data_IF_379974686061
#
_entry.id   IF_379974686061
#
_cell.length_a   1.000
_cell.length_b   1.000
_cell.length_c   1.000
_cell.angle_alpha   90.00
_cell.angle_beta   90.00
_cell.angle_gamma   90.00
#
_symmetry.space_group_name_H-M   'P 1'
#
loop_
_entity.id
_entity.type
_entity.pdbx_description
1 polymer ?
#
# COMPACT_ATOMS: atom_id res chain seq x y z
N UNK A 1 -32.71 30.35 -8.04
CA UNK A 1 -33.28 28.53 -7.63
C UNK A 1 -32.62 27.82 -8.85
N UNK A 2 -32.48 27.69 -9.93
CA UNK A 2 -31.63 27.21 -10.74
C UNK A 2 -30.13 26.99 -10.19
N UNK A 3 -29.68 28.20 -10.04
CA UNK A 3 -27.81 28.19 -9.79
C UNK A 3 -27.93 27.69 -8.47
N UNK A 4 -28.51 27.86 -7.46
CA UNK A 4 -28.22 26.61 -6.12
C UNK A 4 -28.18 24.62 -6.25
N UNK A 5 -29.35 24.63 -7.41
CA UNK A 5 -29.40 23.57 -7.21
C UNK A 5 -28.56 22.78 -8.30
N UNK A 6 -28.26 23.71 -9.21
CA UNK A 6 -26.60 23.51 -10.43
C UNK A 6 -25.75 22.66 -9.09
N UNK A 7 -25.24 23.86 -8.34
CA UNK A 7 -24.25 24.07 -6.67
C UNK A 7 -24.20 22.33 -5.99
N UNK A 8 -25.38 22.28 -5.26
CA UNK A 8 -25.83 21.39 -4.68
C UNK A 8 -25.46 19.86 -5.57
N UNK A 9 -25.50 19.54 -6.74
CA UNK A 9 -25.85 18.44 -7.42
C UNK A 9 -24.43 18.60 -7.55
N UNK A 10 -23.46 19.62 -8.20
CA UNK A 10 -22.03 19.56 -8.46
C UNK A 10 -21.04 19.13 -7.25
N UNK A 11 -21.56 19.70 -6.03
CA UNK A 11 -21.11 18.64 -4.69
C UNK A 11 -21.02 17.44 -3.92
N UNK A 12 -22.40 17.07 -4.78
CA UNK A 12 -22.78 15.53 -4.26
C UNK A 12 -22.08 14.45 -5.29
N UNK A 13 -21.87 15.18 -6.74
CA UNK A 13 -20.91 14.52 -7.89
C UNK A 13 -19.47 14.59 -7.20
N UNK A 14 -19.04 15.52 -6.77
CA UNK A 14 -17.67 15.96 -6.27
C UNK A 14 -17.35 14.61 -5.12
N UNK A 15 -18.19 14.31 -3.94
CA UNK A 15 -18.53 13.45 -3.19
C UNK A 15 -18.33 12.13 -3.76
N UNK A 16 -19.30 11.91 -4.56
CA UNK A 16 -19.23 9.91 -5.25
C UNK A 16 -18.00 10.02 -5.43
N UNK A 17 -17.19 11.03 -6.56
CA UNK A 17 -15.98 10.96 -7.41
C UNK A 17 -14.87 10.95 -6.64
N UNK A 18 -14.53 11.29 -4.84
CA UNK A 18 -13.79 11.32 -3.87
C UNK A 18 -13.83 9.48 -3.37
N UNK A 19 -15.52 9.84 -2.65
CA UNK A 19 -15.46 8.00 -2.87
C UNK A 19 -14.65 7.05 -3.25
N UNK A 20 -14.94 6.93 -4.84
CA UNK A 20 -14.94 5.97 -5.58
C UNK A 20 -13.30 5.85 -5.73
N UNK A 21 -12.77 6.94 -5.99
CA UNK A 21 -11.41 7.38 -5.91
C UNK A 21 -10.33 6.71 -4.67
N UNK A 22 -11.02 6.71 -3.79
CA UNK A 22 -10.54 6.37 -2.49
C UNK A 22 -10.64 4.58 -2.35
N UNK A 23 -11.95 4.17 -2.82
CA UNK A 23 -12.04 3.07 -2.93
C UNK A 23 -11.47 1.96 -3.88
N UNK A 24 -11.19 2.67 -5.08
CA UNK A 24 -10.57 2.06 -5.97
C UNK A 24 -9.28 1.77 -5.95
N UNK A 25 -8.46 2.88 -4.88
CA UNK A 25 -7.26 2.87 -4.16
C UNK A 25 -7.24 2.24 -3.47
N UNK A 26 -8.18 1.67 -2.48
CA UNK A 26 -8.05 0.76 -1.71
C UNK A 26 -7.86 -0.56 -2.28
N UNK A 27 -8.89 -1.03 -3.34
CA UNK A 27 -8.69 -2.14 -4.39
C UNK A 27 -7.59 -2.21 -4.64
N UNK A 28 -6.50 -1.06 -5.21
CA UNK A 28 -5.10 -1.57 -5.64
C UNK A 28 -4.07 -2.17 -4.12
N UNK A 29 -4.63 -1.32 -3.10
CA UNK A 29 -3.70 -1.52 -1.70
C UNK A 29 -4.04 -2.64 -1.27
N UNK A 30 -4.95 -3.32 -1.50
CA UNK A 30 -5.22 -4.68 -0.75
C UNK A 30 -5.29 -6.09 -1.82
N UNK A 31 -4.91 -5.36 -3.29
CA UNK A 31 -4.24 -6.55 -3.70
C UNK A 31 -2.82 -7.02 -3.20
N UNK A 32 -1.84 -5.79 -2.94
CA UNK A 32 -0.44 -5.92 -2.27
C UNK A 32 -0.57 -6.54 -1.34
N UNK A 33 -1.09 -5.78 -0.19
CA UNK A 33 -1.39 -6.27 1.35
C UNK A 33 -1.99 -7.47 1.53
N UNK A 34 -2.80 -7.90 0.78
CA UNK A 34 -3.74 -8.99 1.44
C UNK A 34 -4.08 -9.89 0.42
N UNK A 35 -4.02 -9.81 -1.21
CA UNK A 35 -4.71 -10.60 -1.59
C UNK A 35 -3.34 -11.43 -2.81
N UNK A 36 -2.34 -11.18 -2.45
CA UNK A 36 -0.85 -11.44 -3.05
C UNK A 36 -0.60 -12.44 -1.83
N UNK A 37 -0.89 -11.44 -0.30
CA UNK A 37 0.06 -12.17 0.78
C UNK A 37 -0.86 -13.31 1.25
N UNK A 38 -2.15 -13.71 1.28
CA UNK A 38 -3.25 -14.28 1.39
C UNK A 38 -4.12 -14.96 0.74
N UNK A 39 -3.36 -15.66 -0.26
CA UNK A 39 -4.52 -16.31 -0.93
C UNK A 39 -5.31 -17.32 -0.72
N UNK A 40 -5.23 -17.75 0.28
CA UNK A 40 -5.65 -18.70 1.29
C UNK A 40 -7.03 -17.51 2.41
N UNK A 41 -7.35 -16.46 1.63
CA UNK A 41 -8.40 -15.82 2.34
C UNK A 41 -9.54 -15.90 0.80
N UNK A 42 -9.41 -16.92 -0.58
CA UNK A 42 -9.98 -16.74 -1.57
C UNK A 42 -10.49 -15.56 -1.87
N UNK A 43 -11.20 -15.64 -2.92
CA UNK A 43 -11.38 -14.55 -4.00
C UNK A 43 -12.17 -13.27 -3.74
N UNK A 44 -12.53 -13.10 -2.34
CA UNK A 44 -13.21 -11.78 -1.79
C UNK A 44 -12.56 -10.62 -1.79
N UNK A 45 -12.44 -9.63 -2.47
CA UNK A 45 -11.24 -8.37 -2.55
C UNK A 45 -12.77 -7.12 -2.37
N UNK A 46 -13.98 -7.34 -2.01
CA UNK A 46 -14.70 -6.42 -1.80
C UNK A 46 -14.72 -6.05 -0.10
N UNK A 47 -14.52 -6.93 0.55
CA UNK A 47 -14.96 -6.95 1.73
C UNK A 47 -13.63 -6.06 2.16
N UNK A 48 -12.26 -7.10 2.03
CA UNK A 48 -11.38 -6.15 2.28
C UNK A 48 -11.29 -4.56 1.85
N UNK A 49 -11.86 -4.53 0.86
CA UNK A 49 -11.47 -2.93 0.42
C UNK A 49 -12.54 -2.34 0.93
N UNK A 50 -13.32 -2.45 1.14
CA UNK A 50 -14.15 -1.82 2.22
C UNK A 50 -13.57 -1.34 3.53
N UNK A 51 -12.84 -2.35 3.77
CA UNK A 51 -12.19 -2.07 5.38
C UNK A 51 -10.72 -1.15 5.34
N UNK A 52 -10.17 -1.18 4.18
CA UNK A 52 -9.44 -0.46 3.56
C UNK A 52 -9.89 0.88 3.19
N UNK A 53 -10.67 0.96 2.94
CA UNK A 53 -11.42 2.37 2.62
C UNK A 53 -10.84 3.62 3.38
N UNK A 54 -10.71 3.36 4.90
CA UNK A 54 -10.58 4.29 6.09
C UNK A 54 -8.99 4.54 6.05
N UNK A 55 -8.40 3.70 6.30
CA UNK A 55 -6.90 3.60 6.57
C UNK A 55 -6.70 4.26 4.52
N UNK A 56 -6.76 4.47 4.08
CA UNK A 56 -6.99 4.83 2.19
C UNK A 56 -7.12 5.84 2.18
N UNK A 57 -8.16 6.76 3.35
CA UNK A 57 -8.69 8.02 2.93
C UNK A 57 -7.20 8.34 3.78
N UNK A 58 -7.25 8.65 4.88
CA UNK A 58 -6.19 8.83 5.56
C UNK A 58 -4.93 9.11 5.09
N UNK A 59 -4.36 8.27 4.04
CA UNK A 59 -3.77 8.34 3.23
C UNK A 59 -3.45 8.74 2.70
N UNK A 60 -4.36 9.28 1.44
CA UNK A 60 -4.42 9.99 0.44
C UNK A 60 -4.69 11.31 1.05
N UNK A 61 -5.46 11.95 1.86
CA UNK A 61 -5.83 12.87 2.96
C UNK A 61 -4.46 13.56 3.20
N UNK A 62 -3.38 12.46 3.77
CA UNK A 62 -1.89 12.85 4.35
C UNK A 62 -0.88 13.21 2.98
N UNK A 63 -1.36 13.16 1.84
CA UNK A 63 -0.50 13.69 0.48
C UNK A 63 -1.02 14.50 0.58
N UNK A 64 -2.01 15.11 0.92
CA UNK A 64 -2.24 16.59 -0.29
C UNK A 64 -1.90 17.51 1.35
N UNK A 65 -2.32 17.12 2.91
CA UNK A 65 -1.73 17.80 3.85
C UNK A 65 -0.85 18.29 4.25
N UNK A 66 0.53 17.31 3.72
CA UNK A 66 1.77 17.37 4.03
C UNK A 66 2.40 17.77 2.17
N UNK A 67 1.53 18.11 1.16
CA UNK A 67 1.94 18.56 0.29
C UNK A 67 3.10 17.30 -0.36
N UNK A 68 3.11 16.01 0.08
CA UNK A 68 4.24 14.61 -0.34
C UNK A 68 4.32 14.85 -1.53
N UNK A 69 5.69 15.02 -1.93
CA UNK A 69 6.07 14.92 -3.85
C UNK A 69 7.48 14.27 -3.71
N UNK A 70 7.96 14.11 -2.90
CA UNK A 70 9.53 13.60 -3.08
C UNK A 70 9.25 11.88 -2.59
N UNK A 71 9.70 10.89 -2.75
CA UNK A 71 10.14 9.45 -1.66
C UNK A 71 10.03 9.79 -0.41
N UNK A 72 10.28 9.78 -0.17
CA UNK A 72 10.83 9.87 1.27
C UNK A 72 9.33 10.22 2.17
N UNK A 73 8.95 11.62 2.04
CA UNK A 73 7.82 11.67 2.61
C UNK A 73 6.02 10.95 2.04
N UNK A 74 6.21 10.43 0.86
CA UNK A 74 5.67 9.30 0.77
C UNK A 74 5.55 8.16 1.02
N UNK A 75 6.58 7.86 1.38
CA UNK A 75 7.00 6.63 1.85
C UNK A 75 6.26 6.86 3.76
N UNK A 76 6.73 7.72 4.28
CA UNK A 76 6.21 8.00 5.34
C UNK A 76 4.49 8.02 5.74
N UNK A 77 4.09 9.06 4.29
CA UNK A 77 2.36 8.86 4.00
C UNK A 77 2.61 7.11 4.52
N UNK A 78 3.05 6.18 3.69
CA UNK A 78 2.92 4.89 3.20
C UNK A 78 3.12 3.86 4.69
N UNK A 79 3.59 4.88 5.35
CA UNK A 79 4.00 4.12 6.84
C UNK A 79 2.80 4.12 7.61
N UNK A 80 1.98 5.66 7.30
CA UNK A 80 0.71 6.11 7.96
C UNK A 80 -0.54 4.94 7.94
N UNK A 81 -0.52 4.47 6.42
CA UNK A 81 -1.47 3.73 6.34
C UNK A 81 -1.40 2.26 6.92
N UNK A 82 0.10 1.80 6.58
CA UNK A 82 0.39 0.41 7.34
C UNK A 82 0.51 0.57 9.18
N UNK A 83 0.86 1.35 9.46
CA UNK A 83 0.24 1.58 10.87
C UNK A 83 -1.20 1.85 11.37
N UNK A 84 -2.08 2.44 10.46
CA UNK A 84 -3.68 2.04 10.54
C UNK A 84 -4.10 0.44 10.49
N UNK A 85 -3.89 0.03 9.12
CA UNK A 85 -4.02 -1.73 9.05
C UNK A 85 -3.82 -2.39 10.05
N UNK A 86 -2.37 -2.13 10.52
CA UNK A 86 -1.89 -3.47 11.21
C UNK A 86 -2.46 -2.83 12.95
N UNK A 87 -2.24 -1.70 13.11
CA UNK A 87 -2.73 -1.00 14.33
C UNK A 87 -3.98 -0.64 14.72
N UNK A 88 -5.08 -0.98 13.82
CA UNK A 88 -6.56 -0.65 14.11
C UNK A 88 -7.54 -1.87 13.43
N UNK A 89 -6.80 -2.20 12.08
CA UNK A 89 -8.04 -3.15 11.76
C UNK A 89 -7.63 -4.85 11.71
N UNK A 90 -6.14 -5.28 11.43
CA UNK A 90 -5.81 -6.50 12.02
C UNK A 90 -5.13 -6.81 13.84
N UNK A 91 -5.21 -5.71 14.21
CA UNK A 91 -4.13 -5.82 15.81
C UNK A 91 -2.67 -6.14 15.65
N UNK A 92 -2.10 -7.18 14.99
CA UNK A 92 -0.88 -7.70 15.28
C UNK A 92 0.24 -6.57 15.45
N UNK A 93 -0.02 -5.56 15.10
CA UNK A 93 1.18 -4.71 16.02
C UNK A 93 1.53 -4.81 17.47
N UNK A 94 0.61 -5.41 18.35
CA UNK A 94 0.58 -5.50 19.64
C UNK A 94 0.52 -6.82 19.91
N UNK A 95 0.98 -7.38 19.12
CA UNK A 95 1.39 -9.16 19.62
C UNK A 95 2.62 -8.99 20.84
N UNK A 96 3.36 -8.91 20.00
CA UNK A 96 4.58 -8.42 20.80
C UNK A 96 4.81 -7.88 22.29
N UNK A 97 4.19 -7.03 22.53
CA UNK A 97 4.20 -6.07 23.61
C UNK A 97 4.27 -5.07 23.37
N UNK A 98 4.64 -4.00 24.26
CA UNK A 98 5.02 -2.73 24.22
C UNK A 98 6.38 -1.63 23.65
N UNK A 99 7.57 -3.43 24.18
CA UNK A 99 8.43 -3.24 23.38
C UNK A 99 9.18 -3.90 22.37
N UNK A 100 8.26 -4.35 21.73
CA UNK A 100 8.25 -5.54 20.58
C UNK A 100 7.99 -4.72 19.59
N UNK A 101 9.22 -4.27 18.37
CA UNK A 101 8.91 -3.54 17.48
C UNK A 101 9.12 -4.33 16.39
N UNK A 102 9.29 -5.42 16.27
CA UNK A 102 9.35 -7.08 14.96
C UNK A 102 8.15 -6.55 13.98
N UNK A 103 6.22 -6.71 14.82
CA UNK A 103 5.81 -6.45 14.02
C UNK A 103 5.55 -4.53 13.34
N UNK A 104 6.10 -4.07 14.21
CA UNK A 104 5.62 -2.75 13.25
C UNK A 104 6.73 -2.47 12.19
N UNK A 105 7.49 -3.53 11.52
CA UNK A 105 8.46 -3.42 10.47
C UNK A 105 7.85 -4.35 9.95
N UNK A 106 7.79 -5.70 10.10
CA UNK A 106 7.29 -7.12 8.93
C UNK A 106 6.18 -6.76 8.56
N UNK A 107 4.78 -6.34 9.36
CA UNK A 107 4.11 -6.04 8.27
C UNK A 107 3.15 -4.90 7.90
N UNK A 108 3.34 -3.97 8.82
CA UNK A 108 3.17 -2.13 8.55
C UNK A 108 4.36 -1.57 7.89
N UNK A 109 5.69 -1.80 8.21
CA UNK A 109 6.50 -0.99 6.90
C UNK A 109 7.13 -1.72 5.62
N UNK A 110 7.25 -3.21 5.97
CA UNK A 110 7.94 -4.20 5.30
C UNK A 110 6.74 -4.72 3.81
N UNK A 111 5.55 -4.98 3.84
CA UNK A 111 4.77 -4.85 2.74
C UNK A 111 3.85 -3.97 2.55
N UNK A 112 3.31 -3.01 3.63
CA UNK A 112 1.76 -2.28 2.97
C UNK A 112 2.85 -0.95 2.50
N UNK A 113 3.44 -0.14 3.40
CA UNK A 113 4.54 0.80 2.72
C UNK A 113 4.75 0.71 1.42
N UNK A 114 5.77 -0.52 1.77
CA UNK A 114 6.43 -0.89 0.19
C UNK A 114 6.36 -0.78 -1.12
N UNK A 115 5.15 -2.36 -0.65
CA UNK A 115 4.33 -2.59 -1.77
C UNK A 115 3.24 -2.28 -1.90
N UNK A 116 2.50 -2.20 -1.19
CA UNK A 116 0.70 -1.82 -1.48
C UNK A 116 1.33 -0.09 -2.64
N UNK A 117 1.87 0.39 -1.07
CA UNK A 117 1.81 2.46 -1.94
C UNK A 117 3.35 2.77 -2.60
N UNK A 118 3.94 2.21 -2.33
CA UNK A 118 5.07 2.62 -3.22
C UNK A 118 5.42 1.50 -4.66
N UNK A 119 5.51 0.60 -4.41
CA UNK A 119 5.18 -0.33 -5.79
C UNK A 119 3.87 -0.53 -6.56
N UNK A 120 2.40 -0.97 -6.02
CA UNK A 120 1.35 -1.09 -6.27
C UNK A 120 1.00 0.44 -6.94
N UNK A 121 0.90 1.39 -5.87
CA UNK A 121 -0.40 2.83 -6.58
C UNK A 121 0.81 4.18 -6.73
N UNK A 122 2.26 4.23 -6.54
CA UNK A 122 3.22 4.76 -7.00
C UNK A 122 3.82 4.14 -8.27
N UNK A 123 4.85 3.32 -8.39
CA UNK A 123 5.79 3.16 -9.26
C UNK A 123 4.95 2.57 -10.54
N UNK A 124 4.18 1.62 -9.84
CA UNK A 124 3.26 0.82 -11.20
C UNK A 124 2.22 1.88 -12.08
N UNK A 125 2.09 2.70 -11.23
CA UNK A 125 0.76 3.54 -11.75
C UNK A 125 1.71 4.73 -12.62
N UNK A 126 3.09 5.19 -12.55
CA UNK A 126 3.99 5.71 -13.02
C UNK A 126 4.42 5.39 -14.09
N UNK A 127 4.66 3.79 -14.07
CA UNK A 127 4.89 3.19 -15.63
C UNK A 127 4.04 3.18 -16.27
N UNK A 128 3.16 2.54 -15.88
CA UNK A 128 1.54 2.77 -16.96
C UNK A 128 1.08 3.43 -17.30
N UNK A 129 1.38 4.84 -17.01
CA UNK A 129 0.93 6.12 -17.84
C UNK A 129 2.46 6.69 -18.27
N UNK A 130 3.69 6.90 -18.09
CA UNK A 130 4.83 6.35 -19.26
C UNK A 130 4.86 5.50 -19.77
N UNK A 131 4.36 4.60 -20.34
CA UNK A 131 4.84 3.09 -21.27
C UNK A 131 6.06 3.01 -20.90
N UNK A 132 6.35 2.54 -19.50
CA UNK A 132 7.89 2.69 -19.66
C UNK A 132 7.89 0.77 -19.37
N UNK A 133 8.13 0.21 -20.59
CA UNK A 133 7.47 -1.06 -21.05
C UNK A 133 9.17 -2.37 -19.86
N UNK A 134 10.19 -1.85 -19.67
CA UNK A 134 11.40 -2.38 -18.93
C UNK A 134 10.98 -2.17 -17.94
N UNK A 135 10.26 -1.16 -16.87
CA UNK A 135 10.00 -1.62 -15.28
C UNK A 135 8.86 -2.42 -15.25
N UNK A 136 7.56 -2.02 -16.31
CA UNK A 136 6.40 -2.59 -16.10
C UNK A 136 6.51 -4.46 -16.09
N UNK A 137 7.64 -4.76 -17.28
CA UNK A 137 7.43 -6.43 -17.30
C UNK A 137 8.34 -6.54 -16.43
N UNK A 138 10.09 -6.19 -15.66
CA UNK A 138 10.37 -6.42 -14.94
C UNK A 138 9.59 -6.44 -13.58
N UNK A 139 9.27 -5.09 -13.01
CA UNK A 139 8.48 -4.98 -12.04
C UNK A 139 7.27 -6.54 -12.09
N UNK A 140 6.96 -6.36 -12.53
CA UNK A 140 5.44 -7.16 -13.00
C UNK A 140 6.01 -9.29 -12.57
N UNK A 141 7.11 -9.40 -13.43
CA UNK A 141 7.70 -10.22 -13.24
C UNK A 141 8.64 -10.86 -11.73
N UNK A 142 9.10 -9.70 -11.36
CA UNK A 142 9.74 -9.84 -9.95
C UNK A 142 9.03 -9.93 -9.04
N UNK A 143 7.68 -8.92 -8.82
CA UNK A 143 6.30 -9.08 -7.70
C UNK A 143 5.89 -10.24 -7.91
N UNK A 144 5.40 -11.20 -9.34
CA UNK A 144 4.82 -12.43 -9.14
C UNK A 144 5.69 -13.48 -9.01
N UNK A 145 6.80 -13.68 -9.14
CA UNK A 145 8.05 -13.77 -8.38
C UNK A 145 8.22 -14.33 -7.08
N UNK A 146 8.11 -13.29 -6.50
CA UNK A 146 8.41 -12.41 -4.97
C UNK A 146 6.95 -13.30 -4.50
N UNK A 147 5.38 -12.92 -5.21
CA UNK A 147 4.04 -13.86 -4.65
C UNK A 147 4.29 -15.61 -4.76
N UNK A 148 4.63 -15.71 -5.46
CA UNK A 148 4.89 -17.49 -5.99
C UNK A 148 5.41 -17.66 -4.96
N UNK A 149 7.12 -17.35 -4.41
CA UNK A 149 7.68 -18.04 -3.74
C UNK A 149 6.87 -17.84 -2.01
N UNK A 150 6.25 -16.79 -1.69
CA UNK A 150 5.65 -16.60 -0.84
C UNK A 150 4.45 -17.21 -0.51
N UNK A 151 3.56 -17.29 -1.42
CA UNK A 151 2.03 -18.66 -1.06
C UNK A 151 3.12 -19.79 -0.60
N UNK A 152 4.34 -20.38 -1.00
CA UNK A 152 4.75 -21.55 -0.36
C UNK A 152 4.69 -21.65 1.07
N UNK A 153 4.96 -20.55 1.63
CA UNK A 153 4.62 -20.36 3.42
C UNK A 153 3.31 -20.86 3.94
N UNK A 154 2.62 -21.08 3.12
CA UNK A 154 1.39 -21.56 3.40
C UNK A 154 0.80 -23.40 3.48
N UNK A 155 2.21 -23.75 2.71
CA UNK A 155 2.06 -25.46 2.72
C UNK A 155 2.78 -25.57 4.12
N UNK A 156 3.54 -24.68 4.81
CA UNK A 156 3.99 -25.08 6.01
C UNK A 156 2.79 -25.94 7.43
N UNK A 157 3.31 -26.93 8.43
CA UNK A 157 2.36 -27.49 8.97
C UNK A 157 1.22 -26.60 10.14
N UNK A 158 1.77 -26.07 10.14
CA UNK A 158 1.16 -24.76 11.08
C UNK A 158 0.69 -23.93 10.58
N UNK A 159 0.37 -23.53 9.37
CA UNK A 159 -0.45 -22.84 8.19
C UNK A 159 -1.92 -23.47 7.53
N UNK A 160 -0.91 -24.79 7.14
CA UNK A 160 -2.28 -25.99 6.68
C UNK A 160 -3.29 -26.28 7.48
N UNK A 161 -2.95 -26.05 9.05
CA UNK A 161 -4.25 -26.55 9.66
C UNK A 161 -4.21 -25.97 10.89
N UNK A 162 -4.35 -24.51 10.75
CA UNK A 162 -4.49 -23.21 11.61
C UNK A 162 -5.99 -23.17 11.97
N UNK A 163 -6.35 -23.62 13.22
CA UNK A 163 -7.70 -23.51 13.67
C UNK A 163 -8.40 -22.14 13.11
N UNK A 164 -7.52 -21.20 13.77
CA UNK A 164 -8.26 -19.94 13.96
C UNK A 164 -8.84 -19.26 12.30
N UNK A 165 -7.84 -19.90 11.74
CA UNK A 165 -8.10 -19.20 9.90
C UNK A 165 -9.03 -20.65 9.49
N UNK A 166 -9.17 -21.75 10.17
CA UNK A 166 -10.42 -22.33 9.54
C UNK A 166 -11.69 -21.72 10.02
N UNK A 167 -11.81 -21.49 11.38
CA UNK A 167 -12.69 -20.46 12.15
C UNK A 167 -13.00 -19.47 11.34
N UNK A 168 -12.50 -18.41 10.56
CA UNK A 168 -12.54 -17.62 9.25
C UNK A 168 -13.49 -18.01 8.30
N UNK A 169 -13.05 -19.23 8.26
CA UNK A 169 -13.78 -19.64 6.82
C UNK A 169 -12.65 -19.54 5.55
N UNK A 170 -11.26 -19.89 6.01
CA UNK A 170 -10.30 -19.52 5.19
C UNK A 170 -9.59 -21.07 4.26
N UNK A 171 -9.74 -21.05 3.24
CA UNK A 171 -9.43 -21.99 2.30
C UNK A 171 -8.24 -22.58 2.68
N UNK A 172 -7.91 -23.44 3.38
CA UNK A 172 -6.56 -23.81 3.85
C UNK A 172 -6.02 -24.69 2.78
N UNK A 173 -4.55 -25.03 3.22
CA UNK A 173 -3.98 -26.04 2.42
C UNK A 173 -3.56 -25.64 1.33
N UNK A 174 -3.03 -27.02 0.44
CA UNK A 174 -2.36 -26.77 -0.69
C UNK A 174 -2.98 -26.95 -2.00
N UNK A 175 -2.96 -25.76 -2.36
CA UNK A 175 -3.80 -25.83 -3.67
C UNK A 175 -3.94 -26.38 -4.83
N UNK A 176 -4.54 -26.63 -5.58
CA UNK A 176 -4.35 -27.45 -6.75
C UNK A 176 -3.96 -26.30 -7.49
N UNK A 177 -3.30 -26.36 -8.28
CA UNK A 177 -2.18 -25.65 -9.99
C UNK A 177 -3.40 -24.86 -10.12
N UNK A 178 -4.82 -25.21 -10.75
CA UNK A 178 -5.21 -25.04 -11.37
C UNK A 178 -6.41 -23.71 -10.70
N UNK A 179 -6.69 -24.34 -9.64
CA UNK A 179 -7.04 -23.13 -8.45
C UNK A 179 -6.31 -22.13 -8.51
N UNK A 180 -5.18 -22.18 -7.91
CA UNK A 180 -4.30 -20.97 -7.47
C UNK A 180 -4.16 -19.75 -9.03
N UNK A 181 -4.05 -20.66 -10.15
CA UNK A 181 -4.02 -19.73 -11.71
C UNK A 181 -5.00 -19.08 -11.43
N UNK A 182 -6.45 -19.75 -11.34
CA UNK A 182 -7.54 -19.25 -11.35
C UNK A 182 -8.02 -17.80 -10.36
N UNK A 183 -7.25 -18.21 -9.09
CA UNK A 183 -7.15 -17.04 -7.81
C UNK A 183 -6.61 -16.16 -8.78
N UNK A 184 -5.15 -16.59 -9.12
CA UNK A 184 -4.34 -15.43 -9.58
C UNK A 184 -4.38 -14.38 -10.52
N UNK A 185 -4.74 -15.51 -11.49
CA UNK A 185 -5.42 -14.56 -12.31
C UNK A 185 -6.60 -13.50 -12.56
N UNK A 186 -7.67 -13.65 -11.41
CA UNK A 186 -8.61 -13.04 -11.03
C UNK A 186 -8.18 -11.93 -10.50
N UNK A 187 -7.51 -11.85 -9.29
CA UNK A 187 -7.20 -10.71 -8.46
C UNK A 187 -6.29 -10.09 -9.34
N UNK A 188 -5.26 -10.27 -10.17
CA UNK A 188 -4.77 -9.69 -11.04
C UNK A 188 -5.32 -8.68 -12.30
N UNK A 189 -6.53 -9.20 -12.79
CA UNK A 189 -7.30 -8.72 -13.77
C UNK A 189 -8.44 -7.66 -12.67
N UNK A 190 -8.82 -8.12 -11.37
CA UNK A 190 -9.37 -6.70 -10.49
C UNK A 190 -8.05 -5.58 -10.44
N UNK A 191 -7.15 -5.55 -10.45
CA UNK A 191 -5.62 -4.86 -10.26
C UNK A 191 -5.69 -4.02 -11.26
N UNK A 192 -5.84 -4.68 -12.31
CA UNK A 192 -5.61 -4.51 -14.02
C UNK A 192 -6.94 -3.03 -13.93
N UNK A 193 -7.87 -3.49 -13.74
CA UNK A 193 -9.32 -2.98 -13.98
C UNK A 193 -9.18 -1.79 -12.83
N UNK A 194 -8.69 -1.49 -11.38
CA UNK A 194 -9.02 -0.68 -10.84
C UNK A 194 -7.80 0.15 -11.60
N UNK A 195 -6.83 0.08 -12.06
CA UNK A 195 -6.05 0.93 -12.35
C UNK A 195 -6.75 1.50 -13.44
N UNK A 196 -7.03 1.20 -14.38
CA UNK A 196 -7.89 1.76 -15.09
C UNK A 196 -8.74 2.58 -14.95
N UNK A 197 -10.04 2.28 -13.80
CA UNK A 197 -10.98 3.08 -13.37
C UNK A 197 -10.10 3.82 -12.61
N UNK A 198 -9.10 4.10 -11.90
CA UNK A 198 -8.94 5.30 -11.03
C UNK A 198 -8.37 6.56 -11.61
N UNK A 199 -8.03 6.25 -13.19
CA UNK A 199 -7.97 7.52 -14.26
C UNK A 199 -9.18 8.10 -14.49
N UNK A 200 -10.53 7.57 -14.20
CA UNK A 200 -11.66 8.12 -14.72
C UNK A 200 -12.30 8.72 -13.34
N UNK A 201 -11.79 8.50 -12.32
CA UNK A 201 -12.19 8.87 -10.93
C UNK A 201 -10.96 9.94 -10.07
N UNK A 202 -9.77 10.18 -10.67
CA UNK A 202 -8.75 10.63 -10.51
C UNK A 202 -8.94 12.24 -9.84
N UNK A 203 -8.57 12.31 -8.50
CA UNK A 203 -8.43 13.68 -8.08
C UNK A 203 -6.99 14.58 -8.17
N UNK A 204 -7.05 15.73 -8.52
CA UNK A 204 -6.35 16.20 -8.91
C UNK A 204 -5.78 16.57 -7.39
N UNK A 205 -6.87 17.02 -6.21
CA UNK A 205 -6.59 17.22 -5.12
C UNK A 205 -7.81 16.63 -4.01
N UNK A 206 -7.10 16.12 -3.02
CA UNK A 206 -7.79 15.42 -2.00
C UNK A 206 -8.42 15.87 -0.90
N UNK A 207 -8.96 16.92 -0.78
CA UNK A 207 -9.38 17.80 0.34
C UNK A 207 -10.96 17.01 0.86
N UNK A 208 -11.03 16.08 1.34
CA UNK A 208 -12.11 15.88 2.25
C UNK A 208 -12.87 16.57 2.95
N UNK A 209 -13.97 17.26 3.12
CA UNK A 209 -14.57 18.01 4.03
C UNK A 209 -14.44 17.32 5.49
N UNK A 210 -14.88 18.42 6.32
CA UNK A 210 -14.66 18.69 7.46
C UNK A 210 -15.62 17.31 8.25
N UNK A 211 -16.82 16.88 8.03
CA UNK A 211 -17.78 16.14 8.06
C UNK A 211 -17.28 14.56 7.46
N UNK A 212 -16.87 14.51 6.09
CA UNK A 212 -16.22 13.45 5.59
C UNK A 212 -14.89 12.76 6.40
N UNK A 213 -14.06 14.25 6.63
CA UNK A 213 -12.98 13.66 7.80
C UNK A 213 -12.99 13.17 8.80
N UNK A 214 -14.42 13.86 9.73
CA UNK A 214 -14.26 13.65 10.81
C UNK A 214 -15.11 12.01 11.46
N UNK A 215 -16.25 11.85 10.13
CA UNK A 215 -16.70 10.40 10.33
C UNK A 215 -15.72 9.12 9.89
N UNK A 216 -14.47 9.52 9.14
CA UNK A 216 -13.45 8.39 8.87
C UNK A 216 -12.95 8.46 10.29
N UNK A 217 -12.89 9.54 11.22
CA UNK A 217 -11.66 9.83 12.21
C UNK A 217 -12.62 9.10 12.91
N UNK A 218 -13.90 9.24 13.00
CA UNK A 218 -15.06 9.08 14.24
C UNK A 218 -14.84 7.33 14.22
N UNK A 219 -15.02 6.84 12.92
CA UNK A 219 -15.07 5.25 12.76
C UNK A 219 -13.90 4.51 13.01
N UNK A 220 -13.11 5.23 12.62
CA UNK A 220 -11.40 4.19 13.03
C UNK A 220 -11.24 4.40 14.62
N UNK A 221 -11.44 5.65 14.80
CA UNK A 221 -11.42 5.51 16.64
C UNK A 221 -12.09 5.09 17.44
N UNK A 222 -13.64 4.71 17.20
CA UNK A 222 -14.60 3.91 17.35
C UNK A 222 -13.87 2.23 17.38
N UNK A 223 -13.61 1.89 16.23
CA UNK A 223 -13.10 0.46 16.11
C UNK A 223 -11.66 0.40 16.70
N UNK A 224 -10.74 1.39 16.82
CA UNK A 224 -9.44 1.34 17.61
C UNK A 224 -10.12 0.97 19.35
N UNK A 225 -10.90 1.78 19.72
CA UNK A 225 -11.35 1.76 21.24
C UNK A 225 -11.93 0.19 21.32
N UNK A 226 -13.14 -0.44 20.47
CA UNK A 226 -13.43 -1.60 21.28
C UNK A 226 -12.73 -2.24 19.95
N UNK A 227 -11.98 -2.65 19.15
CA UNK A 227 -11.27 -3.65 18.89
C UNK A 227 -10.49 -4.20 19.22
N UNK A 228 -9.61 -2.81 19.33
CA UNK A 228 -8.38 -3.15 19.65
C UNK A 228 -7.75 -2.73 20.96
N UNK A 229 -8.17 -1.43 21.97
CA UNK A 229 -7.85 -0.89 22.97
C UNK A 229 -8.31 -1.53 24.17
N UNK A 230 -9.22 -2.15 24.02
CA UNK A 230 -10.26 -3.40 25.05
C UNK A 230 -9.10 -4.76 25.02
N UNK A 231 -8.83 -5.62 23.75
CA UNK A 231 -7.81 -6.87 24.00
C UNK A 231 -6.22 -6.36 24.14
N UNK A 232 -5.98 -5.20 23.96
CA UNK A 232 -4.64 -4.62 23.52
C UNK A 232 -4.44 -3.36 24.62
N UNK A 233 -4.40 -3.25 25.40
CA UNK A 233 -4.25 -1.78 26.03
C UNK A 233 -3.17 -0.89 25.80
N UNK A 234 -1.83 -2.17 25.92
CA UNK A 234 -0.70 -1.22 25.27
C UNK A 234 -0.87 -0.45 23.79
N UNK A 235 -1.54 -0.55 23.16
CA UNK A 235 -2.10 0.27 21.73
C UNK A 235 -2.19 1.71 21.91
N UNK A 236 -3.38 2.16 23.05
CA UNK A 236 -3.19 3.49 23.43
C UNK A 236 -1.90 4.44 23.26
N UNK A 237 -0.60 3.92 24.11
CA UNK A 237 0.97 4.68 23.66
C UNK A 237 1.45 3.86 22.50
N UNK A 238 1.33 2.73 21.78
CA UNK A 238 2.33 2.59 21.12
C UNK A 238 1.96 3.14 19.63
N UNK A 239 0.78 2.92 18.99
CA UNK A 239 0.03 3.93 18.05
C UNK A 239 0.13 5.27 17.86
N UNK A 240 -0.31 5.70 18.81
CA UNK A 240 -0.27 7.73 18.83
C UNK A 240 1.20 7.74 19.22
N UNK A 241 2.40 6.95 19.62
CA UNK A 241 3.55 7.18 19.36
C UNK A 241 4.20 7.27 17.78
N UNK A 242 3.68 5.85 17.19
CA UNK A 242 4.51 5.94 15.95
C UNK A 242 3.48 6.73 14.98
N UNK A 243 2.35 7.03 15.26
CA UNK A 243 1.53 8.18 13.85
C UNK A 243 2.35 9.38 14.30
N UNK A 244 2.83 9.84 15.87
CA UNK A 244 3.17 10.89 16.08
C UNK A 244 4.52 11.50 15.35
N UNK A 245 5.19 10.00 15.19
CA UNK A 245 6.93 10.27 14.41
C UNK A 245 6.53 10.17 13.39
N UNK A 246 5.32 9.82 12.83
CA UNK A 246 5.44 9.98 11.13
C UNK A 246 4.44 11.20 10.55
N UNK A 247 3.63 11.80 11.70
CA UNK A 247 3.10 13.11 11.63
C UNK A 247 4.17 14.02 11.83
N UNK A 248 5.11 14.20 13.22
CA UNK A 248 6.37 15.36 13.11
C UNK A 248 7.24 15.20 11.42
N UNK A 249 7.37 14.53 11.58
CA UNK A 249 8.44 14.06 10.22
C UNK A 249 7.83 14.76 9.00
N UNK A 250 6.16 14.04 8.48
CA UNK A 250 5.76 15.21 7.71
C UNK A 250 5.18 16.69 7.44
N UNK A 251 4.87 17.07 8.90
CA UNK A 251 4.54 18.07 9.36
C UNK A 251 6.31 19.40 8.97
N UNK A 252 7.23 18.47 9.78
CA UNK A 252 8.70 19.46 9.18
C UNK A 252 8.92 19.17 7.74
N UNK A 253 8.85 18.22 6.79
CA UNK A 253 9.21 17.85 5.92
C UNK A 253 8.27 18.93 4.78
N UNK A 254 7.08 18.98 5.10
CA UNK A 254 5.96 20.15 4.35
C UNK A 254 6.37 21.36 3.83
N UNK A 255 7.40 22.00 4.76
CA UNK A 255 7.85 23.48 4.38
C UNK A 255 9.24 23.83 3.23
N UNK A 256 9.89 21.69 3.05
CA UNK A 256 10.85 22.04 2.20
C UNK A 256 10.15 21.45 0.39
N UNK A 257 8.60 21.02 0.33
CA UNK A 257 8.19 20.88 -0.61
C UNK A 257 8.04 22.05 -1.37
N UNK A 258 8.93 21.50 -2.95
CA UNK A 258 8.75 22.85 -4.02
C UNK A 258 8.15 22.05 -5.04
N UNK A 259 7.95 20.90 -5.22
CA UNK A 259 7.96 19.96 -6.72
C UNK A 259 6.71 20.17 -7.18
N UNK A 260 6.24 19.51 -8.27
CA UNK A 260 4.34 19.58 -8.61
C UNK A 260 3.86 18.39 -7.50
N UNK A 261 2.60 18.14 -7.55
CA UNK A 261 1.64 17.46 -6.09
C UNK A 261 1.76 16.30 -6.84
N UNK A 262 1.83 14.93 -6.01
CA UNK A 262 1.94 13.87 -6.52
C UNK A 262 0.97 13.48 -7.23
N UNK A 263 -0.27 13.69 -6.69
CA UNK A 263 -1.74 13.86 -7.66
C UNK A 263 -1.80 14.44 -8.77
N UNK A 264 -0.89 15.57 -9.46
CA UNK A 264 -0.46 15.98 -10.33
C UNK A 264 0.32 15.14 -11.60
N UNK A 265 1.46 14.40 -10.82
CA UNK A 265 1.98 13.47 -11.47
C UNK A 265 1.81 12.18 -12.01
N UNK A 266 0.44 11.90 -10.94
CA UNK A 266 -0.01 10.49 -11.51
C UNK A 266 -1.42 10.77 -12.46
N UNK A 267 -1.66 11.89 -12.69
CA UNK A 267 -2.85 12.12 -13.26
C UNK A 267 -2.49 11.47 -14.49
N UNK A 268 -3.76 10.85 -15.16
CA UNK A 268 -4.35 10.16 -16.44
C UNK A 268 -5.01 9.02 -16.40
N UNK A 269 -5.40 8.67 -17.75
CA UNK A 269 -6.05 7.67 -18.20
C UNK A 269 -5.19 6.91 -18.49
N UNK A 270 -4.93 5.40 -17.95
CA UNK A 270 -4.41 4.29 -18.66
C UNK A 270 -4.64 3.49 -19.87
N UNK A 271 -4.26 2.72 -21.19
CA UNK A 271 -4.69 2.55 -22.07
C UNK A 271 -4.65 0.96 -21.68
N UNK A 272 -5.79 0.56 -21.85
CA UNK A 272 -5.81 -1.21 -21.84
C UNK A 272 -4.87 -2.19 -21.69
N UNK A 273 -4.43 -1.91 -22.88
CA UNK A 273 -3.25 -1.86 -23.65
C UNK A 273 -2.20 -2.15 -22.98
N UNK A 274 -1.74 -1.17 -22.10
CA UNK A 274 -0.87 -1.08 -21.14
C UNK A 274 -0.76 -2.16 -19.69
N UNK A 275 -1.93 -2.28 -19.46
CA UNK A 275 -2.40 -3.12 -18.31
C UNK A 275 -1.80 -4.75 -19.03
N UNK A 276 -1.57 -5.00 -19.97
CA UNK A 276 -1.27 -6.43 -20.17
C UNK A 276 0.08 -6.79 -19.70
N UNK A 277 1.09 -6.09 -19.69
CA UNK A 277 2.14 -6.60 -18.48
C UNK A 277 1.97 -6.77 -17.20
N UNK A 278 0.98 -6.65 -16.63
CA UNK A 278 0.26 -7.24 -15.35
C UNK A 278 0.28 -8.60 -15.25
N UNK A 279 -0.34 -9.47 -16.18
CA UNK A 279 -0.77 -10.76 -16.90
C UNK A 279 1.00 -11.06 -15.96
N UNK A 280 1.83 -10.71 -16.51
CA UNK A 280 3.40 -11.30 -16.01
C UNK A 280 3.24 -11.91 -14.14
N UNK A 281 2.62 -11.05 -13.41
CA UNK A 281 2.33 -11.32 -12.14
C UNK A 281 1.94 -12.34 -11.72
N UNK A 282 0.71 -12.88 -12.33
CA UNK A 282 -0.29 -13.90 -11.91
C UNK A 282 0.92 -15.67 -12.82
N UNK A 283 1.79 -15.13 -14.11
CA UNK A 283 2.17 -16.08 -14.48
C UNK A 283 3.25 -16.23 -14.09
N UNK A 284 4.18 -15.66 -13.34
CA UNK A 284 5.47 -15.94 -12.73
C UNK A 284 5.21 -16.78 -11.86
N UNK A 285 4.07 -16.34 -10.86
CA UNK A 285 3.63 -16.91 -9.61
C UNK A 285 3.75 -18.01 -9.92
N UNK A 286 2.34 -17.86 -10.64
CA UNK A 286 2.24 -20.05 -10.92
C UNK A 286 2.98 -20.72 -11.40
N UNK A 287 4.24 -19.75 -12.17
CA UNK A 287 5.69 -20.76 -12.52
C UNK A 287 6.23 -21.34 -11.63
N UNK A 288 6.41 -20.50 -10.67
CA UNK A 288 6.66 -20.90 -9.47
C UNK A 288 6.38 -22.06 -8.23
N UNK A 289 4.97 -21.59 -8.05
CA UNK A 289 3.97 -22.39 -7.52
C UNK A 289 3.52 -23.76 -7.87
N UNK A 290 3.91 -24.02 -9.51
CA UNK A 290 3.64 -25.37 -10.13
C UNK A 290 5.29 -26.25 -9.62
N UNK A 291 6.28 -25.33 -10.78
CA UNK A 291 7.60 -25.83 -9.88
C UNK A 291 7.62 -26.68 -8.57
N UNK A 292 7.44 -25.59 -7.60
CA UNK A 292 7.52 -26.28 -6.23
C UNK A 292 6.47 -27.43 -5.79
N UNK A 293 5.25 -27.49 -6.43
CA UNK A 293 4.73 -28.70 -6.49
C UNK A 293 5.58 -30.20 -7.17
N UNK A 294 6.00 -29.82 -7.61
CA UNK A 294 7.31 -31.14 -8.81
C UNK A 294 7.75 -31.41 -7.47
N UNK A 295 9.08 -30.52 -6.93
CA UNK A 295 9.72 -30.38 -6.40
C UNK A 295 9.65 -30.95 -4.93
N UNK A 296 8.16 -30.78 -4.40
CA UNK A 296 8.03 -30.91 -3.45
C UNK A 296 9.08 -30.96 -2.15
N UNK A 297 9.26 -29.37 -1.86
CA UNK A 297 10.38 -28.51 -0.91
C UNK A 297 9.67 -29.45 0.29
N UNK A 298 10.93 -29.34 1.16
CA UNK A 298 10.86 -29.79 2.80
C UNK A 298 10.62 -28.58 3.49
N UNK A 299 9.89 -29.13 4.82
CA UNK A 299 9.63 -28.18 6.08
C UNK A 299 10.33 -27.33 6.04
N UNK A 300 11.83 -27.77 6.25
CA UNK A 300 13.31 -26.74 6.47
C UNK A 300 13.18 -26.21 5.09
N UNK A 301 13.46 -26.42 4.09
CA UNK A 301 13.38 -25.44 3.34
C UNK A 301 12.37 -24.51 3.38
N UNK A 302 11.21 -24.94 3.34
CA UNK A 302 9.78 -24.06 3.35
C UNK A 302 10.05 -22.87 4.54
N UNK A 303 10.68 -23.48 5.67
CA UNK A 303 11.16 -22.67 7.01
C UNK A 303 12.05 -21.47 6.99
N UNK A 304 13.35 -22.14 7.09
CA UNK A 304 14.56 -21.80 6.76
C UNK A 304 15.24 -20.93 5.75
N UNK A 305 14.23 -21.13 4.49
CA UNK A 305 15.13 -20.79 3.04
C UNK A 305 14.09 -19.77 2.80
N UNK A 306 12.80 -19.53 3.27
CA UNK A 306 12.47 -19.30 2.72
C UNK A 306 11.37 -17.89 3.66
N UNK A 307 10.64 -18.65 4.42
CA UNK A 307 9.52 -17.97 5.72
C UNK A 307 10.70 -16.64 5.74
N UNK A 308 11.69 -17.83 6.98
CA UNK A 308 12.65 -17.14 7.67
C UNK A 308 13.25 -16.03 7.14
N UNK A 309 14.04 -16.21 5.89
CA UNK A 309 14.54 -15.32 5.50
C UNK A 309 14.00 -13.77 4.71
N UNK A 310 12.66 -14.31 3.84
CA UNK A 310 11.87 -13.01 3.67
C UNK A 310 11.21 -12.33 4.77
N UNK A 311 11.11 -12.75 5.77
CA UNK A 311 10.91 -11.78 6.87
C UNK A 311 11.36 -10.99 7.39
N UNK A 312 12.86 -11.61 8.04
CA UNK A 312 14.04 -11.14 8.30
C UNK A 312 14.37 -10.23 7.56
N UNK A 313 14.53 -10.24 5.90
CA UNK A 313 14.70 -9.19 4.93
C UNK A 313 13.83 -8.23 4.27
N UNK A 314 11.87 -8.32 4.40
CA UNK A 314 11.80 -7.33 4.84
C UNK A 314 11.63 -6.58 6.27
N UNK A 315 11.65 -7.15 7.54
CA UNK A 315 11.92 -6.41 8.78
C UNK A 315 12.53 -5.27 8.49
N UNK A 316 14.21 -5.96 8.38
CA UNK A 316 15.04 -5.13 8.09
C UNK A 316 14.89 -3.94 7.04
N UNK A 317 14.34 -4.30 5.82
CA UNK A 317 14.47 -3.18 4.76
C UNK A 317 13.12 -2.12 5.33
N UNK A 318 12.06 -2.38 6.14
CA UNK A 318 11.33 -1.77 6.46
C UNK A 318 11.21 -0.44 7.19
N UNK A 319 12.41 -0.96 8.40
CA UNK A 319 12.89 -0.03 9.31
C UNK A 319 13.76 0.73 8.51
N UNK A 320 15.05 -0.24 7.75
CA UNK A 320 15.65 0.84 7.01
C UNK A 320 15.13 1.69 5.95
N UNK A 321 14.15 1.66 5.32
CA UNK A 321 13.31 2.65 4.92
C UNK A 321 12.53 3.86 5.48
N UNK A 322 11.72 3.57 6.37
CA UNK A 322 11.02 4.12 7.52
C UNK A 322 12.35 4.96 8.01
N UNK A 323 13.58 4.62 8.69
CA UNK A 323 14.67 5.81 8.96
C UNK A 323 14.94 6.83 7.85
N UNK A 324 15.49 6.21 6.68
CA UNK A 324 15.66 6.87 5.65
C UNK A 324 14.71 7.91 4.88
N UNK A 325 13.80 7.65 5.39
CA UNK A 325 12.33 8.79 4.84
C UNK A 325 11.97 9.85 5.99
N UNK A 326 12.11 9.40 6.95
CA UNK A 326 12.43 10.35 8.19
C UNK A 326 13.36 11.17 7.85
N UNK A 327 14.77 10.58 7.44
CA UNK A 327 16.02 11.23 7.65
C UNK A 327 16.06 12.55 6.72
N UNK A 328 15.33 11.75 5.41
CA UNK A 328 15.26 12.58 3.52
C UNK A 328 14.36 13.77 4.21
N UNK A 329 13.35 13.19 4.70
CA UNK A 329 12.16 14.22 4.98
C UNK A 329 12.04 15.69 5.64
N UNK A 330 12.97 15.30 6.72
CA UNK A 330 13.54 16.46 7.88
C UNK A 330 14.71 17.51 7.35
N UNK A 331 15.57 16.96 6.58
CA UNK A 331 16.65 16.73 6.20
C UNK A 331 16.24 18.24 4.92
N UNK A 332 16.81 19.57 5.45
CA UNK A 332 16.81 20.62 4.35
C UNK A 332 17.17 20.26 2.86
N UNK A 333 16.49 20.71 1.76
CA UNK A 333 17.05 20.17 0.85
C UNK A 333 18.63 21.47 0.62
N UNK A 334 19.58 20.59 0.70
CA UNK A 334 21.08 21.45 0.09
C UNK A 334 20.08 22.45 -1.43
N UNK A 335 19.71 23.76 -1.04
CA UNK A 335 19.57 24.81 -2.28
C UNK A 335 21.03 24.43 -3.02
N UNK A 336 20.91 24.15 -4.32
CA UNK A 336 21.51 24.20 -5.41
C UNK A 336 21.77 25.56 -5.52
N UNK A 337 23.03 26.03 -4.90
CA UNK A 337 23.75 27.10 -4.85
C UNK A 337 23.40 28.17 -6.53
N UNK A 338 22.88 28.64 -6.84
CA UNK A 338 22.36 29.55 -7.82
C UNK A 338 23.13 29.06 -8.83
N UNK A 339 23.39 28.06 -9.79
CA UNK A 339 24.34 28.13 -10.81
C UNK A 339 24.99 29.42 -10.95
N UNK A 340 26.16 30.10 -11.17
CA UNK A 340 26.59 31.45 -12.07
C UNK A 340 26.16 31.85 -13.20
N UNK A 341 24.92 31.07 -13.82
CA UNK A 341 24.44 32.02 -15.23
C UNK A 341 24.02 33.29 -15.27
N UNK A 342 23.88 33.76 -14.06
CA UNK A 342 24.14 35.44 -13.90
C UNK A 342 25.60 36.20 -13.86
N UNK A 343 26.89 35.34 -14.28
CA UNK A 343 28.08 35.40 -14.47
C UNK A 343 28.17 35.88 -16.57
N UNK A 344 27.52 35.05 -17.11
CA UNK A 344 27.59 34.64 -18.68
C UNK A 344 26.44 35.87 -18.70
N UNK A 345 25.77 36.44 -18.49
CA UNK A 345 24.87 37.42 -18.90
C UNK A 345 25.78 38.76 -18.20
N UNK A 346 26.10 38.44 -17.63
CA UNK A 346 26.77 40.07 -17.25
C UNK A 346 28.19 40.36 -18.12
N UNK A 347 29.09 39.02 -18.26
CA UNK A 347 30.42 38.92 -19.12
C UNK A 347 29.99 39.49 -20.89
N UNK A 348 28.64 39.74 -21.23
CA UNK A 348 28.57 39.60 -22.55
C UNK A 348 27.50 41.04 -22.79
N UNK A 349 27.33 41.71 -21.59
CA UNK A 349 26.86 43.62 -21.64
C UNK A 349 28.41 43.92 -21.33
#
# INVERSE_FOLDING_TARGET
MQKEQRSKYQAVQQIGMRLLFVYVTAVILVFFSEKSYWYIQGFDILGPALFYFFPTAIFLWSIEQFHVRRLGPLFLSAALYGFLVEGILAPILYQDGLFGWFHVSYTSLAWHAPLSVMFGFYFLRQWLLQANWRWLFSGSAAFGLLWGIWSLTFWLPENVNDADLLAEGFDLGIWSVGKFALFAFTITLVLALAHWLIGYFWQKHFSPGKVELGGILLFLAGYFVYGVIIPFPVAWVKLPLLLGIVWLGLRNGRKQESAPSLFVQLQGKIPITRLLPLLLMPLTALIIYAAALQLQPSETVLRDLIYTPIVFVQTAFGWLFFLWGLWVTIRPLRTASPSHHSEAENAMR
#
